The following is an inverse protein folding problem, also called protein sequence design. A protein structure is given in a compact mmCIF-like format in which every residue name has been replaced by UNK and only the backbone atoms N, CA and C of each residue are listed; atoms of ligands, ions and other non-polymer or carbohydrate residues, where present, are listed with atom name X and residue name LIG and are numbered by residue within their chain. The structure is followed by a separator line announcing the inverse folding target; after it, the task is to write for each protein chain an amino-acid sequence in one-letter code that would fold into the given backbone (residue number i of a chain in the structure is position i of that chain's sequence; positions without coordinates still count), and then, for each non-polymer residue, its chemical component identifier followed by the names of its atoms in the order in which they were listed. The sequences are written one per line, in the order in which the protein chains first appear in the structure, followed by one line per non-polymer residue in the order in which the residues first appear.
data_IF_415211449481
#
_entry.id   IF_415211449481
#
_cell.length_a   1.000
_cell.length_b   1.000
_cell.length_c   1.000
_cell.angle_alpha   90.00
_cell.angle_beta   90.00
_cell.angle_gamma   90.00
#
_symmetry.space_group_name_H-M   'P 1'
#
loop_
_entity.id
_entity.type
_entity.pdbx_description
1 polymer ?
#
# COMPACT_ATOMS: atom_id res chain seq x y z
N UNK A 1 -1.97 -1.18 -19.08
CA UNK A 1 -1.96 -2.43 -17.99
C UNK A 1 -3.27 -2.04 -17.12
N UNK A 2 -4.02 -3.69 -16.59
CA UNK A 2 -4.77 -3.58 -16.59
C UNK A 2 -5.20 -3.19 -14.81
N UNK A 3 -5.82 -1.48 -13.99
CA UNK A 3 -5.80 -1.20 -12.72
C UNK A 3 -6.17 -2.28 -12.60
N UNK A 4 -7.29 -2.91 -12.35
CA UNK A 4 -8.09 -3.91 -11.61
C UNK A 4 -6.95 -4.87 -10.81
N UNK A 5 -6.29 -6.02 -12.15
CA UNK A 5 -5.34 -6.58 -11.62
C UNK A 5 -4.12 -6.14 -10.62
N UNK A 6 -3.80 -4.75 -10.95
CA UNK A 6 -2.50 -4.08 -10.16
C UNK A 6 -3.00 -4.00 -8.61
N UNK A 7 -4.07 -3.39 -8.62
CA UNK A 7 -4.68 -3.50 -7.11
C UNK A 7 -4.62 -4.60 -6.65
N UNK A 8 -5.35 -5.55 -7.10
CA UNK A 8 -5.32 -7.15 -6.54
C UNK A 8 -3.69 -7.81 -6.02
N UNK A 9 -2.72 -7.22 -6.75
CA UNK A 9 -1.63 -7.17 -7.06
C UNK A 9 -0.96 -6.59 -5.61
N UNK A 10 -1.32 -5.22 -5.06
CA UNK A 10 -1.38 -4.51 -4.47
C UNK A 10 -1.69 -5.34 -2.73
N UNK A 11 -2.95 -5.54 -2.81
CA UNK A 11 -3.38 -6.68 -1.98
C UNK A 11 -2.53 -7.49 -1.54
N UNK A 12 -2.05 -8.46 -2.36
CA UNK A 12 -1.18 -9.88 -2.48
C UNK A 12 0.05 -9.51 -1.22
N UNK A 13 0.22 -8.09 -1.91
CA UNK A 13 1.72 -7.73 -1.16
C UNK A 13 1.55 -7.49 0.27
N UNK A 14 0.23 -6.51 0.24
CA UNK A 14 -0.31 -6.23 1.91
C UNK A 14 -0.29 -7.20 2.56
N UNK A 15 -1.75 -8.13 1.93
CA UNK A 15 -1.71 -9.23 2.67
C UNK A 15 -0.75 -10.20 4.18
N UNK A 16 0.75 -9.87 3.62
CA UNK A 16 1.72 -10.86 4.09
C UNK A 16 1.39 -12.41 3.55
N UNK A 17 1.84 -12.84 2.09
CA UNK A 17 1.82 -13.82 2.31
C UNK A 17 3.12 -14.40 1.68
N UNK A 18 3.71 -15.26 2.82
CA UNK A 18 4.88 -15.68 2.82
C UNK A 18 5.60 -16.72 1.48
N UNK A 19 4.92 -16.38 0.12
CA UNK A 19 5.15 -17.03 -0.85
C UNK A 19 6.46 -16.43 -1.12
N UNK A 20 7.26 -17.39 -1.79
CA UNK A 20 8.83 -17.06 -2.29
C UNK A 20 8.82 -15.17 -3.75
N UNK A 21 7.45 -15.07 -4.15
CA UNK A 21 7.79 -14.02 -4.89
C UNK A 21 7.43 -12.85 -4.37
N UNK A 22 7.03 -12.86 -3.11
CA UNK A 22 6.35 -11.66 -2.35
C UNK A 22 8.11 -11.51 -1.78
N UNK A 23 9.10 -12.35 -1.09
CA UNK A 23 9.96 -12.05 -0.76
C UNK A 23 10.96 -11.74 -1.40
N UNK A 24 10.53 -11.95 -2.92
CA UNK A 24 11.57 -11.89 -4.07
C UNK A 24 11.22 -10.22 -4.41
N UNK A 25 9.99 -9.41 -4.41
CA UNK A 25 9.87 -7.97 -4.39
C UNK A 25 10.16 -7.27 -3.35
N UNK A 26 9.94 -8.05 -1.93
CA UNK A 26 10.61 -7.59 -0.76
C UNK A 26 12.02 -7.16 -1.02
N UNK A 27 12.78 -7.75 -1.77
CA UNK A 27 14.45 -7.99 -1.75
C UNK A 27 14.49 -6.92 -2.71
N UNK A 28 13.78 -6.77 -3.58
CA UNK A 28 14.00 -5.72 -5.36
C UNK A 28 13.84 -4.75 -5.06
N UNK A 29 12.12 -4.28 -3.73
CA UNK A 29 11.67 -3.34 -4.38
C UNK A 29 11.96 -2.29 -2.81
N UNK A 30 11.50 -2.83 -1.57
CA UNK A 30 11.27 -2.60 -0.11
C UNK A 30 12.62 -2.64 0.63
N UNK A 31 13.89 -1.80 0.22
CA UNK A 31 14.97 -1.73 1.30
C UNK A 31 14.45 -1.30 2.37
N UNK A 32 13.61 -0.61 2.81
CA UNK A 32 13.68 -0.03 3.68
C UNK A 32 12.16 -0.41 4.41
N UNK A 33 11.76 -1.10 4.16
CA UNK A 33 9.84 -1.00 4.55
C UNK A 33 9.37 -1.92 3.66
N UNK A 34 8.08 -1.46 4.10
CA UNK A 34 6.63 -1.20 2.65
C UNK A 34 6.43 -0.91 2.03
N UNK A 35 5.52 -1.84 0.94
CA UNK A 35 5.39 -0.94 -0.63
C UNK A 35 4.72 0.43 -0.23
N UNK A 36 4.26 1.01 0.70
CA UNK A 36 3.61 2.25 0.92
C UNK A 36 4.30 3.37 1.23
N UNK A 37 6.20 2.87 1.90
CA UNK A 37 6.97 3.99 1.90
C UNK A 37 7.62 4.18 0.90
N UNK A 38 7.98 2.90 -0.38
CA UNK A 38 8.84 3.13 -1.26
C UNK A 38 8.27 4.32 -2.19
N UNK A 39 9.30 4.98 -3.33
CA UNK A 39 8.82 5.88 -4.49
C UNK A 39 9.34 4.59 -5.75
N UNK A 40 8.66 5.24 -7.05
CA UNK A 40 8.85 4.47 -8.06
C UNK A 40 9.63 4.75 -8.64
N UNK A 41 10.95 5.56 -8.08
CA UNK A 41 12.02 5.85 -8.80
C UNK A 41 13.47 4.67 -9.29
N UNK A 42 13.17 4.53 -10.69
CA UNK A 42 13.76 2.86 -11.26
C UNK A 42 13.24 1.45 -10.91
N UNK A 43 12.71 1.07 -11.98
CA UNK A 43 11.91 -0.16 -11.73
C UNK A 43 11.52 -0.54 -13.26
N UNK A 44 10.93 -1.61 -12.93
CA UNK A 44 9.90 -2.51 -14.12
C UNK A 44 8.77 -1.66 -14.77
N UNK A 45 8.47 -1.73 -15.35
CA UNK A 45 6.59 -1.33 -15.77
C UNK A 45 5.59 -1.74 -14.92
N UNK A 46 6.18 -3.15 -14.26
CA UNK A 46 5.55 -3.92 -13.51
C UNK A 46 5.11 -2.67 -11.90
N UNK A 47 6.65 -2.47 -11.95
CA UNK A 47 6.82 -1.86 -10.65
C UNK A 47 5.89 -0.39 -10.56
N UNK A 48 6.18 0.42 -11.87
CA UNK A 48 5.93 1.43 -11.89
C UNK A 48 4.12 1.32 -12.15
N UNK A 49 3.89 0.89 -12.69
CA UNK A 49 2.27 0.50 -12.82
C UNK A 49 1.32 0.05 -10.99
N UNK A 50 2.07 -0.56 -10.32
CA UNK A 50 2.12 -0.42 -9.21
C UNK A 50 1.51 0.42 -8.48
N UNK A 51 2.48 2.08 -8.30
CA UNK A 51 2.48 3.20 -7.78
C UNK A 51 1.48 3.56 -8.22
N UNK A 52 1.26 3.47 -9.67
CA UNK A 52 0.12 4.49 -10.47
C UNK A 52 -0.78 3.77 -10.20
N UNK A 53 -1.71 2.55 -9.34
CA UNK A 53 -2.65 2.60 -8.61
C UNK A 53 -2.58 2.56 -7.12
N UNK A 54 -1.74 3.25 -6.38
CA UNK A 54 -1.60 2.62 -4.80
C UNK A 54 -2.53 3.88 -4.38
N UNK A 55 -2.73 4.47 -4.84
CA UNK A 55 -4.38 6.20 -4.43
C UNK A 55 -5.41 4.69 -4.70
N UNK A 56 -6.02 4.40 -5.68
CA UNK A 56 -7.22 3.67 -5.82
C UNK A 56 -7.10 2.60 -4.56
N UNK A 57 -6.10 1.42 -4.37
CA UNK A 57 -5.96 0.58 -3.65
C UNK A 57 -6.18 1.16 -1.96
N UNK A 58 -5.60 2.14 -1.96
CA UNK A 58 -5.64 3.08 -0.48
C UNK A 58 -7.32 4.03 -0.19
N UNK A 59 -7.97 4.48 -1.53
CA UNK A 59 -9.22 4.52 -1.19
C UNK A 59 -10.23 3.30 -1.29
N UNK A 60 -10.04 1.88 -1.62
CA UNK A 60 -11.15 0.90 -1.20
C UNK A 60 -10.72 -0.09 -0.46
N UNK A 61 -9.33 0.07 0.50
CA UNK A 61 -8.90 -0.85 1.61
C UNK A 61 -9.21 -0.44 3.06
N UNK A 62 -9.64 -0.91 3.71
CA UNK A 62 -9.45 -1.10 5.24
C UNK A 62 -8.53 -1.52 5.85
N UNK A 63 -7.29 -1.64 6.24
CA UNK A 63 -6.69 -1.79 7.06
C UNK A 63 -6.95 -2.38 8.29
N UNK A 64 -6.98 -3.35 8.72
CA UNK A 64 -6.25 -4.38 10.29
C UNK A 64 -5.08 -3.39 11.54
N UNK A 65 -4.90 -2.57 12.04
CA UNK A 65 -3.92 -2.33 12.97
C UNK A 65 -3.62 -3.32 13.82
N UNK A 66 -2.13 -3.96 13.10
CA UNK A 66 -1.31 -4.59 14.17
C UNK A 66 -0.31 -4.27 14.84
N UNK A 67 1.25 -4.29 14.43
CA UNK A 67 2.34 -3.03 15.07
C UNK A 67 2.07 -1.85 14.53
N UNK A 68 1.13 -1.47 13.94
CA UNK A 68 0.91 0.02 12.84
C UNK A 68 2.16 0.48 11.86
N UNK A 69 3.62 -0.32 11.54
CA UNK A 69 4.55 0.31 10.89
C UNK A 69 3.87 -0.21 9.22
N UNK A 70 2.87 -0.31 9.03
CA UNK A 70 2.47 -0.45 7.84
C UNK A 70 1.16 0.52 7.29
N UNK A 71 0.80 1.38 8.42
CA UNK A 71 -0.60 1.93 8.32
C UNK A 71 -0.21 3.51 8.87
N UNK A 72 -0.52 4.09 7.34
CA UNK A 72 -0.53 5.64 7.59
C UNK A 72 -1.71 5.62 8.95
N UNK A 73 -1.40 6.61 9.65
CA UNK A 73 -2.21 7.16 10.81
C UNK A 73 -3.66 8.17 10.54
N UNK A 74 -3.14 8.96 9.15
CA UNK A 74 -4.23 9.96 9.00
C UNK A 74 -4.47 9.44 7.71
N UNK A 75 -4.19 9.05 6.20
CA UNK A 75 -4.38 8.93 5.33
C UNK A 75 -5.00 7.45 4.79
N UNK A 76 -5.34 6.65 5.96
CA UNK A 76 -5.48 4.93 5.70
C UNK A 76 -6.83 4.83 6.52
N UNK A 77 -8.01 4.47 6.16
CA UNK A 77 -8.93 4.04 6.75
C UNK A 77 -8.98 2.29 7.75
N UNK A 78 -8.37 3.02 8.81
CA UNK A 78 -7.74 2.14 10.00
C UNK A 78 -8.83 1.86 11.29
N UNK A 79 -10.17 2.98 11.29
CA UNK A 79 -11.10 2.93 11.68
C UNK A 79 -12.08 4.01 10.96
N UNK A 80 -13.27 3.28 11.37
CA UNK A 80 -14.31 3.95 10.39
C UNK A 80 -14.44 3.78 9.18
N UNK A 81 -14.93 4.85 8.98
CA UNK A 81 -15.23 4.33 7.46
C UNK A 81 -14.58 5.69 6.04
N UNK A 82 -13.78 6.44 7.09
CA UNK A 82 -13.18 7.86 6.45
C UNK A 82 -11.54 7.85 6.76
N UNK A 83 -10.71 7.86 6.53
CA UNK A 83 -9.48 8.75 6.87
C UNK A 83 -9.76 9.64 8.19
N UNK A 84 -8.80 9.55 8.91
CA UNK A 84 -9.22 10.50 10.03
C UNK A 84 -8.48 11.84 9.80
N UNK A 85 -7.39 12.47 8.73
CA UNK A 85 -7.56 13.63 7.97
C UNK A 85 -8.62 14.56 7.48
N UNK A 86 -9.93 13.63 7.13
CA UNK A 86 -11.13 14.36 6.67
C UNK A 86 -12.10 14.16 7.48
N UNK A 87 -12.18 13.42 8.60
CA UNK A 87 -12.98 13.45 9.79
C UNK A 87 -12.39 14.61 11.05
N UNK A 88 -11.19 14.95 11.02
CA UNK A 88 -11.02 15.99 11.79
C UNK A 88 -9.66 16.99 11.41
N UNK A 89 -10.13 17.72 9.91
CA UNK A 89 -8.99 18.21 9.60
C UNK A 89 -8.58 19.90 10.04
N UNK A 90 -9.32 19.99 11.53
CA UNK A 90 -8.12 20.82 11.91
C UNK A 90 -7.14 20.05 13.32
N UNK A 91 -6.82 18.85 13.18
CA UNK A 91 -5.71 18.00 13.85
C UNK A 91 -4.87 17.71 13.36
N UNK A 92 -4.88 17.51 11.51
CA UNK A 92 -4.54 17.11 10.74
C UNK A 92 -3.01 17.85 10.43
#
# INVERSE_FOLDING_TARGET
MNKCLLVKWIWRICSNNQEMWCRLLEAKYFPHGNFFKTEAKGGSQFWKGLHKVKHLFKWGATFKVGNGTCVSFWDDIWVGHTPLRIQFPKLF
#
